data_IF_502441036484
#
_entry.id   IF_502441036484
#
_cell.length_a   1.000
_cell.length_b   1.000
_cell.length_c   1.000
_cell.angle_alpha   90.00
_cell.angle_beta   90.00
_cell.angle_gamma   90.00
#
_symmetry.space_group_name_H-M   'P 1'
#
loop_
_entity.id
_entity.type
_entity.pdbx_description
1 polymer ?
#
# COMPACT_ATOMS: atom_id res chain seq x y z
N UNK A 1 -26.43 19.41 -31.04
CA UNK A 1 -25.22 20.63 -31.89
C UNK A 1 -23.93 19.98 -30.48
N UNK A 2 -22.68 20.10 -30.06
CA UNK A 2 -22.10 19.80 -29.06
C UNK A 2 -21.50 21.02 -28.96
N UNK A 3 -21.47 21.75 -28.16
CA UNK A 3 -20.16 22.65 -27.26
C UNK A 3 -20.39 22.32 -25.53
N UNK A 4 -19.60 21.26 -25.03
CA UNK A 4 -18.52 21.88 -24.16
C UNK A 4 -18.64 22.74 -23.08
N UNK A 5 -19.31 22.11 -21.92
CA UNK A 5 -19.48 22.47 -20.87
C UNK A 5 -17.63 21.94 -19.81
N UNK A 6 -16.75 23.05 -19.87
CA UNK A 6 -15.11 23.43 -19.23
C UNK A 6 -15.14 22.61 -18.15
N UNK A 7 -14.14 21.79 -18.22
CA UNK A 7 -13.20 21.10 -17.47
C UNK A 7 -12.96 22.09 -16.26
N UNK A 8 -13.85 21.97 -15.05
CA UNK A 8 -13.04 22.55 -14.35
C UNK A 8 -11.55 21.98 -13.20
N UNK A 9 -10.56 22.44 -13.66
CA UNK A 9 -9.61 22.02 -13.16
C UNK A 9 -9.17 23.14 -12.53
N UNK A 10 -9.65 22.67 -11.09
CA UNK A 10 -8.89 23.36 -9.97
C UNK A 10 -8.62 22.32 -8.51
N UNK A 11 -7.61 22.16 -8.32
CA UNK A 11 -6.99 22.47 -7.39
C UNK A 11 -7.74 22.50 -5.95
N UNK A 12 -8.24 21.44 -5.21
CA UNK A 12 -7.89 21.52 -3.60
C UNK A 12 -7.06 20.18 -3.06
N UNK A 13 -5.60 19.95 -3.76
CA UNK A 13 -4.68 19.57 -3.02
C UNK A 13 -4.65 20.20 -1.72
N UNK A 14 -5.13 18.81 -0.69
CA UNK A 14 -5.04 19.11 0.65
C UNK A 14 -4.67 16.94 0.81
N UNK A 15 -3.94 17.15 0.14
CA UNK A 15 -2.89 15.78 1.01
C UNK A 15 -2.22 16.58 1.95
N UNK A 16 -2.99 15.87 3.33
CA UNK A 16 -2.38 16.09 4.86
C UNK A 16 -1.08 15.64 4.29
N UNK A 17 0.36 15.78 4.51
CA UNK A 17 1.13 15.09 4.59
C UNK A 17 0.89 14.37 5.90
N UNK A 18 0.92 12.29 5.77
CA UNK A 18 1.16 12.02 6.93
C UNK A 18 2.46 11.81 7.18
N UNK A 19 2.89 13.15 8.20
CA UNK A 19 3.90 13.52 8.59
C UNK A 19 4.76 12.24 9.19
N UNK A 20 5.48 11.13 8.77
CA UNK A 20 6.07 10.54 9.11
C UNK A 20 7.16 11.01 9.30
N UNK A 21 7.12 11.26 10.52
CA UNK A 21 8.43 11.66 11.48
C UNK A 21 9.53 11.14 11.35
N UNK A 22 10.69 12.02 9.84
CA UNK A 22 11.33 10.75 9.68
C UNK A 22 12.68 10.99 10.52
N UNK A 23 13.00 10.08 10.89
CA UNK A 23 13.81 9.76 11.79
C UNK A 23 15.43 10.15 10.85
N UNK A 24 15.63 11.12 10.77
CA UNK A 24 17.15 11.32 9.95
C UNK A 24 18.03 10.87 10.38
N UNK A 25 18.52 9.69 9.81
CA UNK A 25 19.99 8.94 9.51
C UNK A 25 20.33 10.19 8.70
N UNK A 26 21.81 10.47 9.27
CA UNK A 26 22.71 11.11 8.09
C UNK A 26 22.64 10.76 7.28
N UNK A 27 22.88 9.41 7.33
CA UNK A 27 22.68 8.06 5.84
C UNK A 27 21.89 8.22 5.08
N UNK A 28 22.18 8.35 3.52
CA UNK A 28 21.53 8.47 2.53
C UNK A 28 21.22 6.57 2.47
N UNK A 29 19.67 6.06 2.25
CA UNK A 29 19.45 4.95 2.27
C UNK A 29 18.13 5.38 0.75
N UNK A 30 18.53 4.02 0.19
CA UNK A 30 18.38 3.99 -1.53
C UNK A 30 16.68 3.55 -0.92
N UNK A 31 16.11 3.56 -2.13
CA UNK A 31 14.28 3.86 -1.65
C UNK A 31 14.35 1.80 -1.48
N UNK A 32 13.88 1.30 -0.70
CA UNK A 32 13.19 0.19 -0.12
C UNK A 32 12.76 -0.55 -1.48
N UNK A 33 12.70 -1.73 -1.87
CA UNK A 33 11.23 -2.37 -2.61
C UNK A 33 10.41 -2.67 -1.97
N UNK A 34 8.86 -2.00 -2.37
CA UNK A 34 8.01 -2.39 -1.86
C UNK A 34 7.27 -4.01 -1.85
N UNK A 35 6.61 -4.12 -0.66
CA UNK A 35 5.96 -5.54 -1.05
C UNK A 35 4.67 -5.42 -2.05
N UNK A 36 4.50 -6.40 -2.92
CA UNK A 36 3.53 -6.26 -3.83
C UNK A 36 2.76 -6.74 -3.21
N UNK A 37 1.10 -6.25 -4.18
CA UNK A 37 0.07 -6.62 -3.54
C UNK A 37 -0.38 -8.02 -3.71
N UNK A 38 -1.33 -8.61 -2.55
CA UNK A 38 -1.97 -9.89 -2.56
C UNK A 38 -2.97 -10.11 -3.95
N UNK A 39 -3.40 -11.42 -4.41
CA UNK A 39 -4.28 -11.32 -5.72
C UNK A 39 -5.55 -10.39 -4.91
N UNK A 40 -6.20 -10.05 -4.42
CA UNK A 40 -7.40 -9.86 -4.07
C UNK A 40 -7.29 -8.45 -3.88
N UNK A 41 -6.06 -8.05 -3.19
CA UNK A 41 -5.75 -6.65 -3.53
C UNK A 41 -5.33 -6.05 -4.91
N UNK A 42 -4.74 -6.44 -5.68
CA UNK A 42 -5.09 -6.52 -7.14
C UNK A 42 -6.29 -6.74 -8.04
N UNK A 43 -7.19 -7.67 -7.41
CA UNK A 43 -8.21 -7.39 -7.72
C UNK A 43 -9.70 -6.16 -7.44
N UNK A 44 -9.41 -6.11 -5.88
CA UNK A 44 -9.75 -4.76 -5.92
C UNK A 44 -9.65 -3.45 -6.55
N UNK A 45 -8.08 -2.87 -6.41
CA UNK A 45 -7.25 -2.13 -7.65
C UNK A 45 -7.86 -2.12 -8.64
N UNK A 46 -8.36 -3.52 -9.76
CA UNK A 46 -8.98 -2.78 -11.17
C UNK A 46 -10.42 -2.40 -11.10
N UNK A 47 -11.12 -3.33 -10.01
CA UNK A 47 -12.71 -3.48 -9.79
C UNK A 47 -13.13 -2.23 -9.20
N UNK A 48 -12.66 -1.69 -7.96
CA UNK A 48 -12.76 -0.20 -7.51
C UNK A 48 -13.22 0.96 -8.11
N UNK A 49 -12.20 1.09 -8.83
CA UNK A 49 -12.45 2.25 -9.77
C UNK A 49 -13.67 2.37 -10.58
N UNK A 50 -13.84 1.21 -11.16
CA UNK A 50 -15.58 0.63 -12.14
C UNK A 50 -16.56 0.73 -11.06
N UNK A 51 -16.35 0.34 -9.80
CA UNK A 51 -17.96 0.57 -8.82
C UNK A 51 -17.77 1.36 -8.26
N UNK A 52 -16.85 2.74 -7.76
CA UNK A 52 -17.26 4.00 -7.71
C UNK A 52 -17.83 4.85 -8.79
N UNK A 53 -17.11 4.72 -9.74
CA UNK A 53 -18.13 5.18 -11.03
C UNK A 53 -19.22 4.85 -11.24
N UNK A 54 -19.64 3.80 -11.24
CA UNK A 54 -20.96 3.23 -11.30
C UNK A 54 -21.75 3.91 -9.94
N UNK A 55 -20.98 4.04 -8.57
CA UNK A 55 -21.82 4.05 -7.50
C UNK A 55 -21.05 5.29 -6.93
N UNK A 56 -21.06 6.67 -7.42
CA UNK A 56 -20.31 7.48 -7.13
C UNK A 56 -21.54 8.38 -5.43
N UNK A 57 -22.29 7.94 -5.33
CA UNK A 57 -23.49 8.05 -3.77
C UNK A 57 -22.40 7.33 -2.65
N UNK A 58 -22.11 5.95 -3.32
CA UNK A 58 -21.37 4.80 -1.98
C UNK A 58 -19.96 5.22 -1.43
N UNK A 59 -19.81 5.53 -0.17
CA UNK A 59 -18.45 5.54 0.58
C UNK A 59 -17.33 4.27 -0.30
N UNK A 60 -16.52 5.11 -0.21
CA UNK A 60 -15.44 3.97 -0.92
C UNK A 60 -15.15 2.59 0.55
N UNK A 61 -15.71 2.78 1.46
CA UNK A 61 -15.79 1.55 2.33
C UNK A 61 -16.69 0.96 2.16
N UNK A 62 -18.03 1.36 1.80
CA UNK A 62 -19.08 0.33 1.31
C UNK A 62 -18.55 0.04 0.06
N UNK A 63 -18.08 0.34 -0.79
CA UNK A 63 -17.54 -0.28 -2.03
C UNK A 63 -16.37 -1.16 -2.26
N UNK A 64 -15.58 -1.18 -1.06
CA UNK A 64 -14.94 -2.12 -0.85
C UNK A 64 -15.24 -3.88 0.42
N UNK A 65 -16.42 -3.54 0.58
CA UNK A 65 -17.20 -4.60 1.37
C UNK A 65 -18.02 -4.82 0.28
N UNK A 66 -18.68 -4.53 -0.24
CA UNK A 66 -19.57 -4.96 -1.59
C UNK A 66 -18.22 -5.84 -2.62
N UNK A 67 -17.59 -5.12 -2.72
CA UNK A 67 -16.07 -6.10 -3.61
C UNK A 67 -15.68 -7.38 -3.07
N UNK A 68 -15.52 -7.38 -1.54
CA UNK A 68 -15.05 -8.50 -0.88
C UNK A 68 -16.34 -9.63 -0.72
N UNK A 69 -17.32 -9.24 -0.64
CA UNK A 69 -18.46 -10.48 -1.19
C UNK A 69 -18.07 -10.65 -2.57
N UNK A 70 -18.41 -9.69 -3.60
CA UNK A 70 -17.91 -10.24 -4.49
C UNK A 70 -16.87 -11.42 -4.65
N UNK A 71 -15.43 -11.16 -4.20
CA UNK A 71 -14.29 -11.80 -4.34
C UNK A 71 -14.96 -13.02 -3.54
N UNK A 72 -15.38 -13.40 -2.36
CA UNK A 72 -16.03 -14.21 -2.09
C UNK A 72 -16.65 -15.51 -3.00
N UNK A 73 -17.27 -15.00 -3.67
CA UNK A 73 -18.27 -15.25 -4.49
C UNK A 73 -17.50 -15.65 -6.06
N UNK A 74 -16.24 -15.27 -6.50
CA UNK A 74 -16.03 -15.14 -7.65
C UNK A 74 -15.54 -16.86 -7.59
N UNK A 75 -15.74 -16.41 -8.94
CA UNK A 75 -14.76 -18.41 -10.00
C UNK A 75 -13.91 -19.00 -9.25
N UNK A 76 -13.19 -19.81 -9.31
CA UNK A 76 -12.05 -20.29 -9.04
C UNK A 76 -10.74 -19.63 -10.05
N UNK A 77 -11.32 -19.88 -11.38
CA UNK A 77 -10.19 -18.87 -12.60
C UNK A 77 -10.35 -17.64 -12.12
N UNK A 78 -11.31 -16.86 -11.68
CA UNK A 78 -10.72 -15.49 -11.26
C UNK A 78 -9.84 -15.58 -10.27
N UNK A 79 -10.26 -16.14 -9.53
CA UNK A 79 -9.43 -16.41 -7.72
C UNK A 79 -7.64 -16.50 -8.33
N UNK A 80 -7.63 -17.92 -9.20
CA UNK A 80 -6.32 -18.27 -9.24
C UNK A 80 -5.41 -17.39 -10.51
N UNK A 81 -6.47 -16.76 -11.43
CA UNK A 81 -5.52 -15.59 -12.26
C UNK A 81 -4.87 -14.42 -11.67
N UNK A 82 -5.86 -13.87 -10.62
CA UNK A 82 -4.91 -13.20 -9.65
C UNK A 82 -4.01 -13.77 -8.21
N UNK A 83 -4.35 -14.62 -8.08
CA UNK A 83 -2.73 -15.46 -7.29
C UNK A 83 -1.91 -16.11 -8.40
N UNK A 84 -1.73 -15.75 -9.55
CA UNK A 84 -0.90 -16.10 -10.41
C UNK A 84 -0.26 -15.30 -10.86
N UNK A 85 -0.91 -14.06 -10.98
CA UNK A 85 -0.47 -12.37 -11.07
C UNK A 85 -0.08 -12.09 -9.69
N UNK A 86 -0.05 -12.25 -8.64
CA UNK A 86 0.24 -11.99 -7.03
C UNK A 86 1.44 -12.87 -7.23
N UNK A 87 1.78 -14.12 -7.50
CA UNK A 87 3.18 -15.09 -7.47
C UNK A 87 4.04 -14.03 -8.21
N UNK A 88 3.40 -14.20 -9.44
CA UNK A 88 4.68 -13.31 -10.49
C UNK A 88 5.81 -11.81 -9.78
N UNK A 89 4.26 -11.29 -9.74
CA UNK A 89 4.99 -9.98 -8.64
C UNK A 89 5.65 -10.21 -7.40
N UNK A 90 5.64 -11.06 -6.67
CA UNK A 90 6.36 -11.84 -5.53
C UNK A 90 7.82 -12.11 -5.60
N UNK A 91 7.46 -12.97 -7.05
CA UNK A 91 8.97 -13.12 -7.84
C UNK A 91 10.01 -12.37 -7.96
N UNK A 92 8.95 -11.13 -8.78
CA UNK A 92 9.87 -10.11 -9.09
C UNK A 92 10.54 -9.62 -7.84
N UNK A 93 9.69 -9.31 -6.82
CA UNK A 93 9.85 -8.87 -5.74
C UNK A 93 11.37 -9.61 -4.72
N UNK A 94 10.97 -10.32 -5.24
CA UNK A 94 12.55 -11.09 -4.31
C UNK A 94 13.70 -11.04 -4.99
N UNK A 95 13.32 -10.98 -6.34
CA UNK A 95 14.78 -10.77 -6.77
C UNK A 95 14.87 -9.15 -6.78
N UNK A 96 14.17 -8.57 -7.02
CA UNK A 96 14.07 -6.88 -6.52
C UNK A 96 14.94 -6.40 -5.08
N UNK A 97 14.54 -7.43 -4.08
CA UNK A 97 15.12 -7.34 -2.44
C UNK A 97 16.10 -7.73 -2.28
N UNK A 98 16.62 -9.38 -3.22
CA UNK A 98 18.25 -9.34 -3.17
C UNK A 98 18.66 -8.50 -3.60
N UNK A 99 18.90 -8.00 -4.97
CA UNK A 99 19.61 -6.69 -5.31
C UNK A 99 19.43 -5.83 -4.77
N UNK A 100 18.61 -5.11 -4.09
CA UNK A 100 18.39 -3.93 -3.08
C UNK A 100 19.70 -4.07 -1.91
N UNK A 101 19.31 -5.85 -1.20
CA UNK A 101 20.24 -5.58 -0.01
C UNK A 101 21.45 -6.00 -0.08
N UNK A 102 22.20 -6.02 -0.90
CA UNK A 102 23.06 -6.53 -2.28
C UNK A 102 23.93 -5.66 -2.41
N UNK A 103 22.88 -4.50 -3.20
CA UNK A 103 23.52 -3.04 -3.14
C UNK A 103 24.12 -2.10 -2.00
N UNK A 104 23.70 -2.60 -0.89
CA UNK A 104 23.52 -1.80 0.30
C UNK A 104 24.70 -2.13 1.26
N UNK A 105 25.81 -0.51 1.44
CA UNK A 105 26.97 -0.47 2.08
C UNK A 105 26.80 -1.31 3.54
N UNK A 106 27.42 -1.86 4.75
CA UNK A 106 27.48 -2.11 5.64
C UNK A 106 26.69 -1.20 6.52
N UNK A 107 27.21 0.36 6.53
CA UNK A 107 26.56 1.08 7.18
C UNK A 107 25.56 1.55 6.83
N UNK A 108 25.07 1.42 5.53
CA UNK A 108 23.51 1.29 5.68
C UNK A 108 22.57 0.10 6.04
N UNK A 109 23.35 -1.04 6.24
CA UNK A 109 22.72 -2.07 6.51
C UNK A 109 22.85 -1.62 8.46
N UNK A 110 23.22 -1.04 8.68
CA UNK A 110 23.30 -1.06 10.52
C UNK A 110 22.05 0.03 10.05
N UNK A 111 21.77 1.14 9.78
CA UNK A 111 21.04 2.08 9.65
C UNK A 111 19.74 1.88 9.89
N UNK A 112 19.48 0.67 9.17
CA UNK A 112 18.46 0.09 8.84
C UNK A 112 17.88 -0.61 9.59
N UNK A 113 18.99 -1.94 10.36
CA UNK A 113 18.49 -2.17 11.49
C UNK A 113 18.12 -1.48 12.57
N UNK A 114 18.48 -0.57 13.24
CA UNK A 114 18.30 0.11 14.46
C UNK A 114 17.38 1.11 13.92
N UNK A 115 16.87 1.71 12.45
CA UNK A 115 15.52 2.34 12.36
C UNK A 115 14.60 1.39 12.44
N UNK A 116 14.82 -0.05 12.36
CA UNK A 116 13.63 -1.07 12.22
C UNK A 116 13.71 -1.46 13.87
N UNK A 117 14.80 -1.21 14.95
CA UNK A 117 14.63 -1.30 16.34
C UNK A 117 13.73 -0.23 17.22
N UNK A 118 14.21 1.01 16.15
CA UNK A 118 13.30 2.19 16.69
C UNK A 118 11.48 1.93 15.90
N UNK A 119 10.88 2.07 15.10
CA UNK A 119 9.93 1.17 15.40
C UNK A 119 9.46 0.50 15.92
N UNK A 120 10.05 -0.66 16.38
CA UNK A 120 9.63 -1.93 16.99
C UNK A 120 9.13 -1.38 18.98
N UNK A 121 10.57 -0.44 19.17
CA UNK A 121 10.39 -0.02 20.42
C UNK A 121 8.98 1.15 20.35
N UNK A 122 8.77 1.72 19.36
CA UNK A 122 7.63 2.95 19.80
C UNK A 122 6.47 2.17 19.42
N UNK A 123 6.14 1.01 18.30
CA UNK A 123 5.26 -0.07 19.07
C UNK A 123 5.02 -0.18 19.75
N UNK A 124 6.08 -0.94 20.80
CA UNK A 124 5.98 -1.50 21.86
C UNK A 124 5.83 -0.60 23.26
N UNK A 125 5.96 1.07 22.81
CA UNK A 125 5.95 1.68 23.49
C UNK A 125 4.21 2.38 23.69
N UNK A 126 3.58 2.38 22.77
CA UNK A 126 2.18 2.94 22.27
C UNK A 126 1.18 1.42 22.75
N UNK A 127 1.85 0.47 22.60
CA UNK A 127 0.97 -0.60 22.90
C UNK A 127 0.78 -0.89 24.60
N UNK A 128 2.17 -0.54 25.60
CA UNK A 128 2.02 -0.29 27.08
C UNK A 128 1.16 0.84 27.25
N UNK A 129 1.32 2.17 26.49
CA UNK A 129 0.22 2.75 27.04
C UNK A 129 -1.08 3.12 26.70
N UNK A 130 -1.25 2.84 25.51
CA UNK A 130 -2.73 2.36 25.46
C UNK A 130 -3.61 1.09 26.15
N UNK A 131 -3.05 0.09 26.90
CA UNK A 131 -3.47 -0.73 27.44
C UNK A 131 -3.20 -0.43 29.17
N UNK A 132 -3.07 0.48 29.44
CA UNK A 132 -2.64 1.33 31.14
C UNK A 132 -3.77 1.65 30.65
N UNK A 133 -4.52 2.64 30.00
CA UNK A 133 -5.69 2.93 29.69
C UNK A 133 -7.04 2.83 30.20
N UNK A 134 -7.36 1.39 30.37
CA UNK A 134 -8.74 0.17 30.91
C UNK A 134 -8.17 -0.07 32.39
#
# INVERSE_FOLDING_TARGET
MKITCSVNDSAHENARPFATQKVRSDIALPPAPKRPPSGYILFLNDTRKTVMRQNPALKPTEVVKTLAEKWNMADEITKKKYETLSRERMEAFAKEKEAYTSRLTPQQKEALAELSLDKKLRVSKKKLHEGSSL
#
